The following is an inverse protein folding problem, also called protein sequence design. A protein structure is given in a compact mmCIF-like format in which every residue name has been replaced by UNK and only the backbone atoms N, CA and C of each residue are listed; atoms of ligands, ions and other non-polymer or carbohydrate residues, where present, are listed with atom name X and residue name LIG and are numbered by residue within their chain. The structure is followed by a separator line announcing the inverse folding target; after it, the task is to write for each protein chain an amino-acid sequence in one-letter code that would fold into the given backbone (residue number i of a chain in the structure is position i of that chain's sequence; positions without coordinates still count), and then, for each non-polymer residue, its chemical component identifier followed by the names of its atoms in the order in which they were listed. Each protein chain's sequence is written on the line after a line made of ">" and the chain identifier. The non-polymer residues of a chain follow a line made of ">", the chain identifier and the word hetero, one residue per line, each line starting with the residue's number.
data_IF_398516775434
#
_entry.id   IF_398516775434
#
_cell.length_a   1.000
_cell.length_b   1.000
_cell.length_c   1.000
_cell.angle_alpha   90.00
_cell.angle_beta   90.00
_cell.angle_gamma   90.00
#
_symmetry.space_group_name_H-M   'P 1'
#
loop_
_entity.id
_entity.type
_entity.pdbx_description
1 polymer ?
#
# COMPACT_ATOMS: atom_id res chain seq x y z
N UNK A 1 2.18 3.16 -24.13
CA UNK A 1 0.91 4.04 -24.70
C UNK A 1 0.45 4.15 -22.94
N UNK A 2 -0.09 4.88 -22.25
CA UNK A 2 -1.22 4.93 -21.21
C UNK A 2 -2.56 4.64 -22.05
N UNK A 3 -3.54 4.43 -21.19
CA UNK A 3 -4.75 3.62 -21.88
C UNK A 3 -5.64 4.43 -20.44
N UNK A 4 -6.37 5.36 -21.55
CA UNK A 4 -7.21 6.36 -21.02
C UNK A 4 -8.58 5.94 -21.16
N UNK A 5 -9.17 5.16 -19.93
CA UNK A 5 -10.94 5.54 -19.93
C UNK A 5 -11.48 6.85 -19.59
N UNK A 6 -11.93 7.42 -20.51
CA UNK A 6 -12.27 8.99 -20.66
C UNK A 6 -14.00 8.58 -20.30
N UNK A 7 -14.85 9.52 -19.67
CA UNK A 7 -16.22 9.92 -19.81
C UNK A 7 -17.28 8.78 -19.30
N UNK A 8 -16.58 7.61 -19.71
CA UNK A 8 -18.03 6.18 -20.14
C UNK A 8 -17.51 5.47 -18.88
N UNK A 9 -17.03 5.48 -18.38
CA UNK A 9 -16.33 4.58 -16.93
C UNK A 9 -17.37 3.24 -16.58
N UNK A 10 -18.63 3.89 -16.48
CA UNK A 10 -19.47 2.86 -16.38
C UNK A 10 -19.96 1.87 -17.31
N UNK A 11 -19.95 1.81 -18.63
CA UNK A 11 -19.98 1.66 -19.69
C UNK A 11 -19.28 0.61 -19.65
N UNK A 12 -17.80 0.60 -18.87
CA UNK A 12 -16.64 -0.32 -19.24
C UNK A 12 -17.43 -1.38 -18.13
N UNK A 13 -17.07 -3.27 -18.77
CA UNK A 13 -16.94 -4.12 -18.06
C UNK A 13 -15.83 -5.19 -17.93
N UNK A 14 -16.25 -5.88 -16.55
CA UNK A 14 -15.02 -6.57 -16.09
C UNK A 14 -15.12 -7.74 -16.51
N UNK A 15 -14.26 -8.44 -16.83
CA UNK A 15 -14.54 -10.03 -17.68
C UNK A 15 -13.56 -10.79 -16.13
N UNK A 16 -14.89 -11.35 -15.88
CA UNK A 16 -14.56 -12.28 -15.23
C UNK A 16 -15.62 -13.32 -14.61
N UNK A 17 -15.14 -14.69 -14.43
CA UNK A 17 -16.42 -15.45 -13.78
C UNK A 17 -17.11 -15.06 -12.62
N UNK A 18 -16.38 -14.20 -11.42
CA UNK A 18 -16.90 -14.08 -10.36
C UNK A 18 -17.77 -12.58 -10.58
N UNK A 19 -19.25 -13.09 -10.06
CA UNK A 19 -19.93 -12.15 -9.91
C UNK A 19 -19.98 -11.20 -8.90
N UNK A 20 -19.16 -11.31 -7.91
CA UNK A 20 -18.87 -10.18 -6.86
C UNK A 20 -17.63 -9.29 -7.32
N UNK A 21 -16.27 -9.88 -8.05
CA UNK A 21 -15.27 -9.33 -8.50
C UNK A 21 -16.53 -8.26 -9.84
N UNK A 22 -17.60 -8.50 -10.66
CA UNK A 22 -18.08 -7.41 -11.54
C UNK A 22 -18.82 -6.38 -10.88
N UNK A 23 -19.47 -6.54 -10.03
CA UNK A 23 -20.66 -6.02 -9.34
C UNK A 23 -19.26 -5.17 -8.32
N UNK A 24 -18.56 -5.61 -8.00
CA UNK A 24 -17.47 -4.71 -7.21
C UNK A 24 -17.20 -3.35 -8.39
N UNK A 25 -16.64 -3.52 -9.37
CA UNK A 25 -15.99 -3.17 -10.39
C UNK A 25 -16.50 -2.92 -11.19
N UNK A 26 -18.21 -2.67 -11.59
CA UNK A 26 -19.10 -1.52 -11.91
C UNK A 26 -19.66 -0.56 -10.63
N UNK A 27 -19.74 -1.13 -9.29
CA UNK A 27 -19.89 -0.17 -8.27
C UNK A 27 -18.55 1.26 -8.62
N UNK A 28 -17.43 0.91 -8.42
CA UNK A 28 -16.45 1.70 -8.10
C UNK A 28 -16.40 2.80 -10.14
N UNK A 29 -16.46 1.82 -10.88
CA UNK A 29 -16.68 2.61 -12.03
C UNK A 29 -18.39 3.73 -12.50
N UNK A 30 -19.04 3.10 -11.87
CA UNK A 30 -20.29 4.13 -11.83
C UNK A 30 -19.81 5.56 -10.70
N UNK A 31 -18.95 5.16 -9.80
CA UNK A 31 -18.59 6.24 -8.57
C UNK A 31 -18.02 6.83 -9.49
N UNK A 32 -16.74 6.57 -10.58
CA UNK A 32 -16.17 6.91 -11.19
C UNK A 32 -16.32 8.20 -11.77
N UNK A 33 -17.66 7.68 -12.47
CA UNK A 33 -18.42 8.08 -13.73
C UNK A 33 -18.68 9.50 -12.94
N UNK A 34 -19.58 9.25 -11.97
CA UNK A 34 -20.34 10.08 -11.17
C UNK A 34 -19.33 11.41 -11.14
N UNK A 35 -17.95 11.30 -11.24
CA UNK A 35 -17.44 12.56 -10.35
C UNK A 35 -17.56 12.99 -11.86
N UNK A 36 -17.06 15.16 -11.61
CA UNK A 36 -16.46 15.36 -13.20
C UNK A 36 -15.63 15.20 -13.02
N UNK A 37 -15.46 14.77 -14.62
CA UNK A 37 -13.84 14.03 -15.63
C UNK A 37 -13.00 13.05 -14.76
N UNK A 38 -14.01 11.96 -13.73
CA UNK A 38 -14.05 10.83 -13.21
C UNK A 38 -13.14 10.03 -14.69
N UNK A 39 -11.82 9.74 -14.27
CA UNK A 39 -10.86 9.04 -15.93
C UNK A 39 -10.47 7.75 -14.81
N UNK A 40 -10.55 6.36 -15.44
CA UNK A 40 -9.74 5.26 -15.62
C UNK A 40 -8.32 4.86 -15.70
N UNK A 41 -7.47 4.87 -15.03
CA UNK A 41 -5.88 4.84 -16.33
C UNK A 41 -4.97 3.71 -16.11
N UNK A 42 -4.52 2.73 -17.27
CA UNK A 42 -3.55 1.86 -16.97
C UNK A 42 -2.59 2.21 -17.97
N UNK A 43 -1.34 2.74 -17.00
CA UNK A 43 -0.08 3.63 -17.07
C UNK A 43 1.23 2.69 -16.99
N UNK A 44 2.23 3.30 -17.74
CA UNK A 44 3.63 3.01 -17.47
C UNK A 44 3.59 2.92 -15.88
N UNK A 45 4.80 2.01 -15.45
CA UNK A 45 5.20 1.89 -14.33
C UNK A 45 5.33 3.15 -14.10
N UNK A 46 5.05 3.50 -12.34
CA UNK A 46 5.54 4.74 -11.89
C UNK A 46 6.22 4.14 -10.87
N UNK A 47 7.63 4.49 -10.58
CA UNK A 47 8.71 4.27 -9.79
C UNK A 47 7.93 4.30 -8.22
N UNK A 48 8.36 2.52 -7.79
CA UNK A 48 7.93 2.74 -6.76
C UNK A 48 6.64 2.21 -6.35
N UNK A 49 5.37 2.17 -7.15
CA UNK A 49 4.33 2.34 -6.58
C UNK A 49 3.66 0.89 -7.36
N UNK A 50 2.58 0.52 -6.56
CA UNK A 50 1.30 -0.55 -7.32
C UNK A 50 0.59 0.35 -8.40
N UNK A 51 -0.21 0.95 -7.58
CA UNK A 51 -1.46 2.24 -8.45
C UNK A 51 -0.96 3.16 -7.63
N UNK A 52 -2.06 4.23 -8.25
CA UNK A 52 -2.37 5.32 -6.65
C UNK A 52 -3.92 5.96 -7.04
N UNK A 53 -4.18 6.64 -6.61
CA UNK A 53 -5.14 7.61 -6.58
C UNK A 53 -4.72 9.25 -6.38
N UNK A 54 -5.04 10.03 -7.59
CA UNK A 54 -4.75 11.06 -7.02
C UNK A 54 -6.16 12.31 -7.87
N UNK A 55 -6.11 13.33 -6.84
CA UNK A 55 -7.35 14.10 -6.77
C UNK A 55 -6.57 15.28 -7.14
N UNK A 56 -6.71 16.16 -8.29
CA UNK A 56 -6.13 17.72 -9.01
C UNK A 56 -7.54 17.95 -8.58
N UNK A 57 -7.65 19.33 -9.09
CA UNK A 57 -9.18 20.10 -8.98
C UNK A 57 -10.33 20.00 -9.84
N UNK A 58 -9.78 19.44 -11.09
CA UNK A 58 -10.81 19.07 -12.18
C UNK A 58 -10.55 17.64 -12.22
N UNK A 59 -10.33 16.56 -12.22
CA UNK A 59 -9.70 15.31 -12.39
C UNK A 59 -9.55 14.09 -11.25
N UNK A 60 -10.58 13.29 -11.41
CA UNK A 60 -10.47 12.43 -10.34
C UNK A 60 -10.01 11.40 -10.94
N UNK A 61 -9.27 10.10 -10.73
CA UNK A 61 -8.43 9.13 -11.72
C UNK A 61 -8.02 7.97 -10.47
N UNK A 62 -8.47 6.99 -11.09
CA UNK A 62 -7.95 5.51 -10.78
C UNK A 62 -6.90 5.48 -11.28
N UNK A 63 -5.49 4.79 -11.26
CA UNK A 63 -4.55 5.11 -12.13
C UNK A 63 -3.91 3.37 -11.64
N UNK A 64 -3.97 1.88 -12.48
CA UNK A 64 -2.89 1.35 -12.13
C UNK A 64 -1.88 1.11 -13.23
N UNK A 65 -0.77 0.62 -12.26
CA UNK A 65 0.39 -0.01 -13.32
C UNK A 65 0.51 -0.61 -14.78
N UNK A 66 1.12 -0.06 -15.80
CA UNK A 66 1.27 -1.16 -17.14
C UNK A 66 1.39 -2.55 -16.73
N UNK A 67 0.75 -3.64 -17.15
CA UNK A 67 0.48 -5.02 -17.05
C UNK A 67 -0.30 -5.31 -16.10
N UNK A 68 -0.79 -4.66 -15.05
CA UNK A 68 -2.26 -5.14 -14.37
C UNK A 68 -2.89 -5.18 -15.06
N UNK A 69 -3.83 -4.79 -15.85
CA UNK A 69 -4.64 -5.07 -16.62
C UNK A 69 -4.85 -4.81 -17.76
N UNK A 70 -5.80 -4.88 -19.00
CA UNK A 70 -5.84 -5.00 -20.51
C UNK A 70 -7.51 -4.54 -20.35
N UNK A 71 -7.24 -3.74 -21.41
CA UNK A 71 -8.90 -3.05 -21.88
C UNK A 71 -8.69 -3.38 -23.45
N UNK A 72 -10.01 -3.96 -23.40
CA UNK A 72 -10.36 -4.39 -25.14
C UNK A 72 -11.99 -2.83 -25.42
N UNK A 73 -11.09 -2.10 -26.16
CA UNK A 73 -11.74 -0.71 -26.65
C UNK A 73 -12.71 -1.42 -27.48
N UNK A 74 -12.38 -2.38 -28.05
CA UNK A 74 -13.60 -2.79 -28.91
C UNK A 74 -15.05 -3.33 -28.40
N UNK A 75 -15.05 -4.35 -27.55
CA UNK A 75 -16.20 -4.58 -26.58
C UNK A 75 -16.10 -3.69 -25.49
N UNK A 76 -15.15 -2.70 -25.21
CA UNK A 76 -15.42 -1.86 -23.71
C UNK A 76 -15.24 -2.82 -22.57
N UNK A 77 -14.29 -3.71 -22.68
CA UNK A 77 -14.21 -4.75 -21.84
C UNK A 77 -12.82 -4.51 -20.64
N UNK A 78 -12.46 -4.84 -19.44
CA UNK A 78 -10.84 -4.46 -19.02
C UNK A 78 -11.15 -6.52 -18.35
N UNK A 79 -10.21 -6.66 -18.50
CA UNK A 79 -9.55 -8.14 -17.86
C UNK A 79 -8.15 -7.82 -16.89
N UNK A 80 -7.91 -8.50 -15.82
CA UNK A 80 -6.96 -8.76 -14.65
C UNK A 80 -6.29 -10.05 -15.18
N UNK A 81 -5.05 -10.26 -15.07
CA UNK A 81 -4.50 -11.73 -15.40
C UNK A 81 -4.36 -12.37 -14.39
N UNK A 82 -4.64 -12.08 -13.11
CA UNK A 82 -5.11 -13.02 -11.86
C UNK A 82 -5.47 -11.78 -10.95
N UNK A 83 -5.83 -12.54 -9.59
CA UNK A 83 -6.27 -12.04 -8.41
C UNK A 83 -5.63 -10.73 -7.75
N UNK A 84 -4.65 -11.43 -7.91
CA UNK A 84 -3.49 -10.38 -7.40
C UNK A 84 -2.93 -8.95 -7.82
N UNK A 85 -3.74 -9.07 -9.55
CA UNK A 85 -3.94 -7.93 -10.15
C UNK A 85 -4.92 -7.09 -10.07
N UNK A 86 -6.03 -7.84 -9.83
CA UNK A 86 -7.42 -7.48 -9.49
C UNK A 86 -7.22 -7.03 -8.13
N UNK A 87 -6.49 -7.75 -6.88
CA UNK A 87 -6.49 -6.99 -5.53
C UNK A 87 -5.73 -5.58 -5.47
N UNK A 88 -4.81 -5.57 -6.85
CA UNK A 88 -4.37 -4.26 -6.42
C UNK A 88 -5.47 -3.01 -6.47
N UNK A 89 -6.27 -3.36 -7.97
CA UNK A 89 -7.14 -2.60 -8.88
C UNK A 89 -8.15 -2.37 -7.46
N UNK A 90 -8.68 -3.39 -6.56
CA UNK A 90 -9.36 -3.05 -5.19
C UNK A 90 -8.54 -2.60 -3.91
N UNK A 91 -7.41 -2.18 -4.34
CA UNK A 91 -7.01 -1.76 -2.84
C UNK A 91 -7.00 -0.14 -3.75
N UNK A 92 -6.55 0.47 -4.99
CA UNK A 92 -6.65 1.79 -5.48
C UNK A 92 -8.11 2.31 -5.33
N UNK A 93 -9.05 1.30 -6.26
CA UNK A 93 -10.24 1.63 -5.56
C UNK A 93 -10.87 1.93 -4.05
N UNK A 94 -10.47 1.31 -3.92
CA UNK A 94 -10.35 1.79 -1.82
C UNK A 94 -10.09 3.47 -1.63
N UNK A 95 -9.23 3.60 -1.99
CA UNK A 95 -8.69 5.22 -1.74
C UNK A 95 -9.40 6.04 -2.52
N UNK A 96 -9.70 5.59 -3.42
CA UNK A 96 -11.07 6.48 -4.35
C UNK A 96 -12.25 6.54 -3.51
N UNK A 97 -12.64 4.95 -3.18
CA UNK A 97 -13.76 5.28 -2.22
C UNK A 97 -13.93 6.07 -0.77
N UNK A 98 -12.67 5.84 -0.50
CA UNK A 98 -12.18 6.56 0.70
C UNK A 98 -11.96 8.17 0.61
N UNK A 99 -11.36 8.74 -0.67
CA UNK A 99 -11.39 9.81 -0.36
C UNK A 99 -12.33 10.98 -1.41
N UNK A 100 -12.49 10.27 -2.30
CA UNK A 100 -13.85 10.88 -3.04
C UNK A 100 -15.17 10.93 -2.67
N UNK A 101 -15.42 9.68 -2.98
CA UNK A 101 -16.95 9.23 -2.66
C UNK A 101 -17.42 9.39 -0.63
N UNK A 102 -16.33 8.73 0.03
CA UNK A 102 -16.68 9.15 1.85
C UNK A 102 -16.41 9.52 2.17
N UNK A 103 -15.87 11.18 1.21
CA UNK A 103 -14.87 12.33 2.42
C UNK A 103 -14.19 11.98 2.79
N UNK A 104 -13.09 10.78 3.07
CA UNK A 104 -12.38 10.85 4.15
C UNK A 104 -12.85 10.28 5.33
N UNK A 105 -13.64 9.84 5.04
CA UNK A 105 -14.57 9.23 6.68
C UNK A 105 -13.70 7.48 6.57
N UNK A 106 -13.50 7.24 7.45
CA UNK A 106 -12.64 5.89 8.06
C UNK A 106 -13.82 4.44 8.05
N UNK A 107 -13.53 3.79 7.62
CA UNK A 107 -14.47 2.43 7.73
C UNK A 107 -13.48 2.15 8.88
N UNK A 108 -12.37 1.62 8.93
CA UNK A 108 -12.00 1.27 10.04
C UNK A 108 -11.35 1.53 11.54
N UNK A 109 -11.44 0.96 12.82
CA UNK A 109 -11.67 1.32 13.99
C UNK A 109 -9.82 2.46 13.74
N UNK A 110 -10.16 3.39 14.44
CA UNK A 110 -8.77 4.60 14.63
C UNK A 110 -7.84 3.42 15.07
N UNK A 111 -6.45 3.67 14.57
CA UNK A 111 -5.37 2.64 15.70
C UNK A 111 -4.86 3.60 16.60
N UNK A 112 -4.55 2.73 17.61
CA UNK A 112 -4.37 4.17 19.09
C UNK A 112 -3.45 5.21 18.84
N UNK A 113 -4.16 6.44 18.83
CA UNK A 113 -3.00 7.56 18.69
C UNK A 113 -3.49 8.32 17.55
N UNK A 114 -4.83 8.01 16.61
CA UNK A 114 -5.35 8.22 15.29
C UNK A 114 -6.42 9.31 15.63
N UNK A 115 -7.14 9.17 16.75
CA UNK A 115 -8.33 9.37 17.20
C UNK A 115 -8.57 10.81 17.14
N UNK A 116 -7.70 11.54 17.11
CA UNK A 116 -7.50 13.45 16.44
C UNK A 116 -6.95 13.37 15.16
N UNK A 117 -6.76 12.74 14.61
CA UNK A 117 -6.50 13.39 13.15
C UNK A 117 -7.77 13.94 12.12
N UNK A 118 -7.67 15.15 11.97
CA UNK A 118 -8.90 16.01 11.51
C UNK A 118 -7.77 15.73 9.95
N UNK A 119 -8.59 14.75 9.02
CA UNK A 119 -7.94 15.08 7.90
C UNK A 119 -8.01 16.20 7.33
N UNK A 120 -7.59 17.73 7.48
CA UNK A 120 -7.39 18.54 6.13
C UNK A 120 -6.69 18.53 5.32
N UNK A 121 -6.72 18.95 3.97
CA UNK A 121 -6.11 18.44 3.02
C UNK A 121 -4.31 18.83 2.98
N UNK A 122 -3.85 19.79 3.71
CA UNK A 122 -2.49 19.79 3.83
C UNK A 122 -1.78 18.52 4.71
N UNK A 123 -2.74 18.16 5.57
CA UNK A 123 -2.26 17.14 6.13
C UNK A 123 -1.61 15.79 5.45
N UNK A 124 -2.37 15.56 4.25
CA UNK A 124 -2.84 14.65 3.03
C UNK A 124 -1.15 14.55 3.05
N UNK A 125 -0.43 15.35 3.13
CA UNK A 125 0.82 14.87 1.92
C UNK A 125 2.39 14.60 3.09
N UNK A 126 1.69 15.02 4.61
CA UNK A 126 2.75 14.33 5.19
C UNK A 126 2.73 12.45 5.77
N UNK A 127 4.21 11.93 5.52
CA UNK A 127 4.21 10.62 5.44
C UNK A 127 3.63 9.84 6.61
N UNK A 128 3.42 10.84 7.98
CA UNK A 128 3.14 10.30 9.06
C UNK A 128 1.39 10.03 8.96
N UNK A 129 0.82 10.31 8.10
CA UNK A 129 -0.93 10.28 7.36
C UNK A 129 -0.75 9.01 6.28
N UNK A 130 0.79 9.09 5.35
CA UNK A 130 0.29 7.87 4.53
C UNK A 130 -0.18 6.73 4.77
N UNK A 131 0.38 6.16 5.68
CA UNK A 131 0.12 5.15 6.58
C UNK A 131 -1.31 4.97 6.74
N UNK A 132 -1.90 5.95 7.75
CA UNK A 132 -3.31 5.36 7.62
C UNK A 132 -4.12 5.49 6.64
N UNK A 133 -3.64 6.06 5.24
CA UNK A 133 -4.78 5.72 4.34
C UNK A 133 -4.55 4.83 3.75
N UNK A 134 -3.37 4.13 3.80
CA UNK A 134 -2.54 2.67 3.00
C UNK A 134 -3.59 1.82 3.92
N UNK A 135 -3.59 2.08 5.08
CA UNK A 135 -4.28 0.96 6.53
C UNK A 135 -5.57 1.17 6.39
N UNK A 136 -6.59 2.43 5.94
CA UNK A 136 -7.56 2.13 5.49
C UNK A 136 -8.02 1.43 3.90
N UNK A 137 -7.67 1.99 3.02
CA UNK A 137 -7.50 1.26 1.77
C UNK A 137 -7.31 -0.30 1.96
N UNK A 138 -6.60 -0.97 2.73
CA UNK A 138 -6.37 -2.31 3.36
C UNK A 138 -7.74 -2.87 3.61
N UNK A 139 -7.78 -2.21 4.62
CA UNK A 139 -9.15 -2.21 5.60
C UNK A 139 -10.11 -2.51 4.67
N UNK A 140 -10.98 -1.25 3.72
CA UNK A 140 -11.74 -1.31 3.03
C UNK A 140 -11.51 -2.71 1.65
N UNK A 141 -10.62 -2.52 1.52
CA UNK A 141 -10.33 -3.97 0.62
C UNK A 141 -10.71 -5.29 1.21
N UNK A 142 -10.78 -5.56 1.97
CA UNK A 142 -11.08 -6.82 2.67
C UNK A 142 -12.56 -6.66 3.12
N UNK A 143 -13.31 -5.60 3.39
CA UNK A 143 -14.61 -5.49 3.87
C UNK A 143 -15.44 -5.46 2.86
N UNK A 144 -14.89 -4.73 1.47
CA UNK A 144 -15.32 -5.00 -0.43
C UNK A 144 -15.29 -6.61 -0.70
N UNK A 145 -14.15 -6.92 -0.17
CA UNK A 145 -14.17 -8.45 -0.58
C UNK A 145 -15.28 -9.34 0.20
N UNK A 146 -15.43 -9.23 1.81
CA UNK A 146 -16.89 -9.73 1.94
C UNK A 146 -18.31 -9.24 1.72
N UNK A 147 -18.40 -8.05 1.50
CA UNK A 147 -19.47 -7.59 0.80
C UNK A 147 -20.04 -8.25 -0.42
N UNK A 148 -19.24 -7.88 -1.06
CA UNK A 148 -19.20 -8.11 -2.51
C UNK A 148 -18.95 -10.36 -2.86
N UNK A 149 -18.62 -10.84 -2.08
CA UNK A 149 -17.90 -11.99 -1.98
C UNK A 149 -17.37 -12.36 -3.45
N UNK A 150 -16.25 -11.28 -3.63
CA UNK A 150 -15.08 -11.36 -4.48
C UNK A 150 -13.96 -12.78 -4.24
N UNK A 151 -14.19 -12.83 -3.34
CA UNK A 151 -13.12 -14.64 -3.33
C UNK A 151 -12.07 -14.18 -3.13
N UNK A 152 -11.19 -12.97 -3.22
CA UNK A 152 -9.36 -12.92 -3.33
C UNK A 152 -8.97 -12.50 -2.01
N UNK A 153 -9.30 -12.38 -0.75
CA UNK A 153 -8.74 -12.56 0.38
C UNK A 153 -7.56 -12.81 0.61
N UNK A 154 -7.17 -13.74 -0.14
CA UNK A 154 -5.37 -14.11 0.07
C UNK A 154 -4.79 -12.79 -0.75
N UNK A 155 -5.35 -12.44 -1.98
CA UNK A 155 -4.83 -11.48 -2.55
C UNK A 155 -4.44 -10.26 -2.25
N UNK A 156 -5.87 -9.82 -1.69
CA UNK A 156 -5.80 -8.64 -0.80
C UNK A 156 -4.89 -8.48 0.13
N UNK A 157 -4.90 -9.47 1.11
CA UNK A 157 -3.90 -9.17 2.33
C UNK A 157 -2.06 -9.32 1.66
N UNK A 158 -1.82 -10.22 0.65
CA UNK A 158 -0.64 -10.13 0.39
C UNK A 158 0.26 -8.96 -0.36
N UNK A 159 -0.86 -7.98 -1.27
CA UNK A 159 -1.24 -6.97 -1.49
C UNK A 159 -0.49 -5.44 -0.90
N UNK A 160 -1.46 -5.57 0.45
CA UNK A 160 -1.60 -4.58 1.39
C UNK A 160 -0.54 -4.93 2.51
N UNK A 161 0.03 -6.50 2.44
CA UNK A 161 1.17 -6.45 3.47
C UNK A 161 1.92 -6.10 3.10
N UNK A 162 2.85 -5.79 1.34
CA UNK A 162 3.14 -6.04 0.50
C UNK A 162 3.50 -3.66 0.63
N UNK A 163 2.40 -3.34 0.76
CA UNK A 163 2.23 -1.68 0.52
C UNK A 163 2.59 -1.56 2.20
N UNK A 164 1.94 -2.23 3.33
CA UNK A 164 1.72 -1.89 4.44
C UNK A 164 3.15 -2.13 5.05
N UNK A 165 4.30 -3.07 4.46
CA UNK A 165 5.54 -3.61 4.84
C UNK A 165 6.60 -2.53 5.17
N UNK A 166 5.99 -1.20 3.87
CA UNK A 166 6.61 0.22 4.43
C UNK A 166 6.01 0.79 4.91
N UNK A 167 4.57 1.27 5.64
CA UNK A 167 4.41 1.88 6.76
C UNK A 167 3.69 1.51 7.70
N UNK A 168 3.06 -0.07 7.80
CA UNK A 168 2.47 -0.37 8.92
C UNK A 168 2.45 -1.61 10.06
N UNK A 169 3.86 -2.39 9.04
CA UNK A 169 4.26 -3.70 9.65
C UNK A 169 5.67 -3.50 10.72
N UNK A 170 5.32 -2.50 11.52
CA UNK A 170 5.68 -2.30 12.68
C UNK A 170 5.23 -2.92 13.75
N UNK A 171 5.62 -4.17 13.68
CA UNK A 171 5.70 -4.66 15.05
C UNK A 171 6.11 -4.17 16.39
N UNK A 172 5.75 -4.67 17.35
CA UNK A 172 6.40 -3.98 18.71
C UNK A 172 7.81 -4.48 18.38
N UNK A 173 8.10 -5.60 18.12
CA UNK A 173 9.88 -6.29 17.58
C UNK A 173 10.62 -5.35 16.87
N UNK A 174 9.61 -4.61 15.60
CA UNK A 174 10.43 -4.26 14.90
C UNK A 174 10.72 -2.92 14.88
N UNK A 175 10.20 -2.41 15.74
CA UNK A 175 10.05 -0.97 15.78
C UNK A 175 11.79 -0.93 17.11
N UNK A 176 11.52 -2.17 18.24
CA UNK A 176 12.45 -2.70 19.26
C UNK A 176 13.78 -2.58 18.59
N UNK A 177 13.80 -3.42 17.50
CA UNK A 177 15.01 -4.39 17.01
C UNK A 177 15.52 -3.47 15.28
N UNK A 178 14.86 -3.20 14.94
CA UNK A 178 15.20 -2.43 13.26
C UNK A 178 14.90 -1.33 13.71
N UNK A 179 13.77 -0.42 13.51
CA UNK A 179 13.37 1.00 13.61
C UNK A 179 14.16 1.68 14.46
N UNK A 180 14.14 1.73 15.57
CA UNK A 180 14.95 2.72 16.29
C UNK A 180 16.78 2.38 16.18
N UNK A 181 16.60 1.43 16.33
CA UNK A 181 18.58 1.08 16.23
C UNK A 181 18.85 2.06 14.96
N UNK A 182 18.46 1.76 13.85
CA UNK A 182 18.70 2.22 12.64
C UNK A 182 18.64 3.45 12.51
N UNK A 183 17.38 4.06 13.14
CA UNK A 183 17.54 5.34 13.46
C UNK A 183 18.30 6.41 14.26
N UNK A 184 18.80 5.47 14.75
CA UNK A 184 19.78 6.36 15.94
C UNK A 184 21.21 5.99 14.92
N UNK A 185 20.98 5.31 14.33
CA UNK A 185 22.63 4.68 13.70
C UNK A 185 22.51 6.18 12.52
N UNK A 186 21.40 5.96 12.16
CA UNK A 186 21.41 7.10 10.81
C UNK A 186 21.27 8.49 11.04
N UNK A 187 20.75 8.68 12.20
CA UNK A 187 21.12 10.50 12.92
C UNK A 187 22.50 10.43 13.32
N UNK A 188 23.33 9.29 14.14
CA UNK A 188 24.44 9.50 14.51
C UNK A 188 25.77 9.86 13.81
N UNK A 189 25.32 9.10 12.69
CA UNK A 189 26.24 9.21 10.93
C UNK A 189 25.46 10.45 10.22
N UNK A 190 24.90 10.93 10.23
CA UNK A 190 24.44 12.36 9.36
C UNK A 190 25.21 13.44 10.62
N UNK A 191 25.04 13.16 12.20
CA UNK A 191 25.80 14.37 12.15
C UNK A 191 27.32 14.18 12.36
N UNK A 192 27.79 12.92 12.52
CA UNK A 192 29.25 12.92 12.04
C UNK A 192 29.86 13.53 10.69
N UNK A 193 29.12 13.36 9.43
CA UNK A 193 29.07 14.27 8.33
C UNK A 193 29.09 15.37 8.64
N UNK A 194 27.72 16.34 9.27
CA UNK A 194 27.75 17.57 9.36
C UNK A 194 29.28 18.42 9.95
N UNK A 195 29.55 17.41 11.02
CA UNK A 195 30.87 17.94 11.79
C UNK A 195 31.91 17.75 11.48
N UNK A 196 31.96 16.96 10.27
CA UNK A 196 33.17 16.66 9.58
C UNK A 196 32.84 17.70 8.11
N UNK A 197 32.21 18.22 8.09
CA UNK A 197 31.95 18.74 6.78
C UNK A 197 32.21 17.76 5.19
N UNK A 198 31.22 16.81 5.65
CA UNK A 198 31.62 15.81 4.78
C UNK A 198 30.85 16.27 3.26
N UNK A 199 31.56 15.74 2.21
CA UNK A 199 30.78 16.31 0.92
C UNK A 199 29.32 15.21 0.73
N UNK A 200 28.82 15.91 0.01
CA UNK A 200 27.65 15.41 -0.18
C UNK A 200 27.50 13.97 -0.87
N UNK A 201 28.00 14.03 -1.83
CA UNK A 201 28.64 12.42 -2.72
C UNK A 201 28.74 11.68 -1.36
N UNK A 202 29.54 11.63 -0.07
CA UNK A 202 29.77 11.01 0.82
C UNK A 202 28.54 10.46 1.08
N UNK A 203 27.95 11.25 1.41
CA UNK A 203 26.73 10.82 2.53
C UNK A 203 25.75 10.19 1.85
N UNK A 204 25.54 10.68 0.28
CA UNK A 204 24.90 9.56 -0.83
C UNK A 204 25.45 8.34 -0.77
N UNK A 205 26.87 8.45 -1.14
CA UNK A 205 27.44 6.78 -0.91
C UNK A 205 27.22 6.00 0.46
N UNK A 206 27.30 6.56 1.22
CA UNK A 206 27.53 5.98 2.63
C UNK A 206 25.59 5.34 2.49
N UNK A 207 24.64 6.21 2.16
CA UNK A 207 22.96 5.82 2.54
C UNK A 207 23.02 4.86 1.31
N UNK A 208 23.23 5.20 0.02
CA UNK A 208 23.21 3.71 -0.87
C UNK A 208 23.80 2.56 -0.95
N UNK A 209 24.70 2.67 -0.81
CA UNK A 209 25.63 1.60 -0.84
C UNK A 209 26.37 0.48 0.80
N UNK A 210 25.74 1.26 1.88
CA UNK A 210 26.32 0.69 3.06
C UNK A 210 24.72 0.71 3.96
N UNK A 211 24.02 1.95 3.96
CA UNK A 211 22.68 2.20 5.00
C UNK A 211 21.46 1.09 4.24
N UNK A 212 21.12 1.52 2.98
CA UNK A 212 20.08 1.40 2.63
C UNK A 212 20.24 -1.04 2.19
N UNK A 213 21.00 -1.28 1.89
CA UNK A 213 21.70 -2.64 1.84
C UNK A 213 21.86 -3.34 3.30
N UNK A 214 22.05 -2.81 4.07
CA UNK A 214 21.63 -3.17 5.41
C UNK A 214 20.48 -3.14 5.67
N UNK A 215 19.70 -2.23 5.69
CA UNK A 215 18.36 -2.37 6.17
C UNK A 215 17.35 -3.09 4.83
N UNK A 216 17.69 -3.27 4.04
CA UNK A 216 17.41 -4.10 3.15
C UNK A 216 17.28 -6.22 3.54
N UNK A 217 18.69 -6.08 3.99
CA UNK A 217 19.07 -7.26 5.20
C UNK A 217 18.29 -7.28 6.02
N UNK A 218 18.09 -6.79 6.66
CA UNK A 218 17.26 -6.90 8.24
C UNK A 218 15.92 -7.25 7.71
N UNK A 219 15.17 -6.48 6.91
CA UNK A 219 14.11 -7.24 5.81
C UNK A 219 13.94 -8.44 5.78
N UNK A 220 14.68 -9.03 4.95
CA UNK A 220 14.89 -9.92 4.69
C UNK A 220 14.87 -10.42 5.75
N UNK A 221 15.78 -10.92 6.85
CA UNK A 221 15.73 -11.45 7.87
C UNK A 221 13.86 -11.63 8.74
N UNK A 222 13.57 -10.74 9.13
CA UNK A 222 12.13 -11.06 9.23
C UNK A 222 11.07 -11.45 8.34
N UNK A 223 11.26 -11.68 7.19
CA UNK A 223 10.35 -12.04 5.78
C UNK A 223 9.98 -13.40 6.22
N UNK A 224 10.38 -14.39 6.84
CA UNK A 224 10.06 -15.41 7.29
C UNK A 224 9.00 -15.60 8.29
N UNK A 225 9.36 -14.54 9.19
CA UNK A 225 8.17 -14.07 10.43
C UNK A 225 7.07 -13.53 10.31
N UNK A 226 7.40 -12.60 8.96
CA UNK A 226 6.12 -11.70 8.03
C UNK A 226 5.09 -12.90 7.89
N UNK A 227 5.59 -13.53 6.84
CA UNK A 227 4.82 -14.67 6.17
C UNK A 227 4.49 -15.69 6.80
N UNK A 228 4.51 -15.81 7.87
CA UNK A 228 3.90 -16.98 8.65
C UNK A 228 2.89 -16.25 8.90
N UNK A 229 2.83 -15.16 9.57
CA UNK A 229 2.05 -13.80 10.62
C UNK A 229 1.02 -14.17 9.11
N UNK A 230 1.19 -13.64 8.06
CA UNK A 230 -0.08 -13.89 6.60
C UNK A 230 -0.73 -14.49 6.51
N UNK A 231 0.10 -15.74 6.69
CA UNK A 231 -0.92 -17.28 6.91
C UNK A 231 -2.16 -17.49 7.74
N UNK A 232 -1.12 -16.97 8.63
CA UNK A 232 -2.28 -17.06 9.84
C UNK A 232 -3.59 -16.31 9.85
N UNK A 233 -3.20 -15.00 9.45
CA UNK A 233 -4.40 -13.89 9.14
C UNK A 233 -5.27 -14.41 7.95
N UNK A 234 -4.29 -14.90 7.07
CA UNK A 234 -5.38 -15.55 5.70
C UNK A 234 -6.47 -16.27 6.05
N UNK A 235 -6.19 -17.44 7.19
CA UNK A 235 -7.14 -18.86 7.67
C UNK A 235 -7.57 -17.78 8.16
N UNK A 236 -7.63 -17.47 9.23
CA UNK A 236 -8.51 -16.66 10.26
C UNK A 236 -9.65 -15.47 9.61
N UNK A 237 -9.09 -14.95 8.05
CA UNK A 237 -10.04 -14.40 7.61
C UNK A 237 -11.17 -13.25 8.44
N UNK A 238 -11.15 -13.38 9.86
CA UNK A 238 -11.99 -12.32 10.79
C UNK A 238 -11.46 -10.75 10.47
N UNK A 239 -12.36 -9.92 9.65
CA UNK A 239 -12.02 -8.86 9.43
C UNK A 239 -12.24 -8.01 10.80
N UNK A 240 -11.46 -7.11 11.51
CA UNK A 240 -11.99 -6.75 12.45
C UNK A 240 -10.96 -7.28 13.78
N UNK A 241 -10.30 -8.48 13.94
CA UNK A 241 -9.17 -8.79 14.94
C UNK A 241 -7.55 -8.68 14.46
N UNK A 242 -7.54 -8.16 13.25
CA UNK A 242 -6.55 -8.23 13.00
C UNK A 242 -5.62 -7.29 13.27
N UNK A 243 -4.43 -7.76 14.11
CA UNK A 243 -3.21 -7.32 14.82
C UNK A 243 -2.42 -7.66 13.81
N UNK A 244 -1.75 -6.44 12.94
CA UNK A 244 -0.60 -6.65 12.55
C UNK A 244 0.85 -6.51 13.45
N UNK A 245 1.02 -7.39 13.64
CA UNK A 245 1.80 -7.92 14.99
C UNK A 245 2.64 -8.92 14.96
N UNK A 246 4.10 -9.23 14.37
CA UNK A 246 5.08 -10.48 14.40
C UNK A 246 6.10 -10.09 15.23
N UNK A 247 6.10 -11.96 15.91
CA UNK A 247 7.83 -12.06 16.64
C UNK A 247 8.69 -12.04 16.27
N UNK A 248 9.46 -11.14 15.93
CA UNK A 248 11.11 -11.86 15.76
C UNK A 248 12.14 -12.72 16.95
N UNK A 249 11.68 -13.77 16.72
CA UNK A 249 12.64 -14.45 17.59
C UNK A 249 14.11 -14.68 17.44
N UNK A 250 14.67 -14.89 18.48
CA UNK A 250 15.91 -14.77 19.17
C UNK A 250 17.36 -14.89 18.11
N UNK A 251 16.93 -15.61 17.01
CA UNK A 251 18.13 -16.18 15.82
C UNK A 251 17.93 -14.91 15.05
N UNK A 252 17.04 -14.23 14.86
CA UNK A 252 16.60 -13.25 13.87
C UNK A 252 17.24 -11.82 14.57
N UNK A 253 16.60 -11.18 16.03
CA UNK A 253 17.16 -10.55 16.54
C UNK A 253 18.82 -10.30 16.98
N UNK A 254 19.59 -11.36 17.12
CA UNK A 254 21.22 -11.62 17.10
C UNK A 254 21.66 -10.77 15.83
N UNK A 255 21.05 -11.63 14.22
CA UNK A 255 21.69 -11.16 13.01
C UNK A 255 21.15 -9.94 12.74
N UNK A 256 19.81 -9.24 13.52
CA UNK A 256 19.83 -8.35 12.91
C UNK A 256 20.93 -7.08 13.99
N UNK A 257 20.49 -7.37 14.74
CA UNK A 257 21.92 -6.60 15.92
C UNK A 257 23.45 -6.48 14.97
N UNK A 258 23.54 -7.46 14.48
CA UNK A 258 24.58 -7.80 13.95
C UNK A 258 25.01 -7.33 12.62
N UNK A 259 24.21 -6.78 11.91
CA UNK A 259 23.97 -6.28 10.39
C UNK A 259 24.13 -5.02 11.27
N UNK A 260 23.07 -4.04 11.99
CA UNK A 260 23.19 -2.56 12.36
C UNK A 260 24.01 -2.43 13.06
N UNK A 261 25.42 -3.54 13.75
CA UNK A 261 25.97 -3.02 14.71
C UNK A 261 27.65 -2.97 13.65
N UNK A 262 27.11 -3.26 12.28
CA UNK A 262 28.56 -3.06 11.09
C UNK A 262 28.20 -1.81 10.65
N UNK A 263 27.50 -1.10 10.85
CA UNK A 263 27.09 0.43 10.01
C UNK A 263 27.78 1.74 10.76
#
# INVERSE_FOLDING_TARGET
>A
MAVKLHTDCAATKLVSTNAGQCQFFTHVMEKLDEQQFGVFVIGKKLEGAGGYFTEKKLVTRIVLPEGTATYDEVNNTISFPSDKEFAIFVHEASHFLHMVVDKGHYMAKPLRGMEDISMDSKDFMDMKYRKYIEYEAGWRSLVYNQRYNMDIAEAILKVNLTNMSNYLCESEDFQTYIKKPSEDIFNKKMEFFKNTKAKQEDVVKWTEEVFNPAMDKCVEVIKPAREAYLDTVTKFAEIGNMKFNYTIDAAAQTEISTILGAL
#
